data_IF_460059424765
#
_entry.id   IF_460059424765
#
_cell.length_a   1.000
_cell.length_b   1.000
_cell.length_c   1.000
_cell.angle_alpha   90.00
_cell.angle_beta   90.00
_cell.angle_gamma   90.00
#
_symmetry.space_group_name_H-M   'P 1'
#
loop_
_entity.id
_entity.type
_entity.pdbx_description
1 polymer ?
#
# COMPACT_ATOMS: atom_id res chain seq x y z
N UNK A 1 12.65 0.72 6.11
CA UNK A 1 12.48 1.88 5.53
C UNK A 1 13.78 0.89 4.67
N UNK A 2 15.19 1.14 5.14
CA UNK A 2 16.25 1.06 4.74
C UNK A 2 16.53 -0.39 3.87
N UNK A 3 15.41 -1.30 4.39
CA UNK A 3 15.62 -2.64 3.70
C UNK A 3 14.82 -2.46 2.44
N UNK A 4 13.74 -1.77 2.55
CA UNK A 4 12.95 -1.60 1.30
C UNK A 4 13.97 -0.78 0.08
N UNK A 5 14.64 0.37 0.63
CA UNK A 5 15.80 1.28 -0.30
C UNK A 5 15.96 0.08 -0.50
N UNK A 6 17.12 -0.88 0.03
CA UNK A 6 18.12 -1.96 -1.15
C UNK A 6 17.24 -2.99 -1.82
N UNK A 7 16.14 -3.22 -2.15
CA UNK A 7 15.47 -3.55 -2.68
C UNK A 7 15.43 -3.00 -4.06
N UNK A 8 14.45 -1.91 -3.96
CA UNK A 8 14.37 -0.54 -4.72
C UNK A 8 15.90 -0.14 -5.79
N UNK A 9 16.89 -0.23 -5.06
CA UNK A 9 18.03 -0.25 -5.55
C UNK A 9 18.30 -1.45 -6.70
N UNK A 10 18.08 -2.62 -6.38
CA UNK A 10 18.17 -3.62 -6.58
C UNK A 10 17.53 -3.61 -8.36
N UNK A 11 16.05 -3.37 -8.12
CA UNK A 11 14.73 -3.17 -9.05
C UNK A 11 15.57 -1.66 -10.26
N UNK A 12 16.01 -0.85 -9.70
CA UNK A 12 16.60 0.35 -10.48
C UNK A 12 17.46 -0.16 -11.52
N UNK A 13 18.73 -1.11 -10.83
CA UNK A 13 19.93 -1.44 -11.77
C UNK A 13 19.25 -2.57 -12.85
N UNK A 14 18.49 -3.06 -12.64
CA UNK A 14 17.68 -4.27 -13.71
C UNK A 14 16.47 -3.74 -14.62
N UNK A 15 16.36 -2.63 -14.43
CA UNK A 15 15.30 -1.34 -14.88
C UNK A 15 13.78 -2.48 -14.73
N UNK A 16 13.68 -2.70 -13.65
CA UNK A 16 12.10 -3.10 -13.40
C UNK A 16 11.31 -2.42 -12.90
N UNK A 17 10.22 -2.82 -12.37
CA UNK A 17 9.10 -2.06 -11.81
C UNK A 17 9.01 -2.61 -10.42
N UNK A 18 8.89 -1.44 -9.36
CA UNK A 18 8.24 -2.22 -8.01
C UNK A 18 6.76 -1.68 -7.60
N UNK A 19 6.21 -2.38 -6.63
CA UNK A 19 5.13 -2.45 -5.93
C UNK A 19 5.37 -2.54 -4.20
N UNK A 20 4.94 -1.16 -3.56
CA UNK A 20 5.46 -1.81 -2.16
C UNK A 20 3.86 -1.21 -1.79
N UNK A 21 3.52 -2.52 -0.86
CA UNK A 21 2.21 -2.39 -0.34
C UNK A 21 2.45 -2.96 1.26
N UNK A 22 1.51 -2.59 2.46
CA UNK A 22 1.54 -3.68 3.51
C UNK A 22 -0.49 -4.17 3.34
N UNK A 23 -0.14 -5.23 4.65
CA UNK A 23 -1.20 -6.28 4.24
C UNK A 23 -2.36 -5.66 5.51
N UNK A 24 -1.75 -4.82 6.41
CA UNK A 24 -2.84 -4.30 7.71
C UNK A 24 -2.18 -3.31 8.04
N UNK A 25 -2.79 -2.26 8.98
CA UNK A 25 -1.70 -0.98 9.76
C UNK A 25 -2.09 -1.92 10.95
N UNK A 26 -0.22 -1.16 11.87
CA UNK A 26 -0.29 -1.68 13.48
C UNK A 26 1.00 -0.15 13.87
N UNK A 27 1.75 -0.41 13.48
CA UNK A 27 3.14 0.34 13.68
C UNK A 27 2.72 1.72 13.82
N UNK A 28 2.13 2.29 13.21
CA UNK A 28 1.20 3.62 12.88
C UNK A 28 0.58 4.22 13.89
N UNK A 29 -0.05 3.42 14.84
CA UNK A 29 -0.75 3.45 16.40
C UNK A 29 -0.28 2.76 17.54
N UNK A 30 0.05 3.59 17.94
CA UNK A 30 0.61 2.33 18.99
C UNK A 30 -0.08 2.52 20.60
N UNK A 31 -1.03 3.41 20.39
CA UNK A 31 -1.71 3.90 21.52
C UNK A 31 -3.31 3.76 21.71
N UNK A 32 -3.75 3.15 22.93
CA UNK A 32 -4.87 2.74 23.13
C UNK A 32 -5.30 4.41 22.98
N UNK A 33 -7.10 3.84 22.44
CA UNK A 33 -7.80 5.35 22.41
C UNK A 33 -9.15 4.93 22.76
N UNK A 34 -9.68 6.14 23.83
CA UNK A 34 -11.30 6.06 23.78
C UNK A 34 -12.31 6.60 22.52
N UNK A 35 -13.27 6.53 22.35
CA UNK A 35 -14.14 7.01 21.70
C UNK A 35 -14.05 8.29 21.19
N UNK A 36 -13.84 8.65 21.58
CA UNK A 36 -13.46 10.54 21.67
C UNK A 36 -12.20 10.61 20.80
N UNK A 37 -11.27 9.33 20.50
CA UNK A 37 -10.26 9.60 20.19
C UNK A 37 -8.69 10.07 20.94
N UNK A 38 -9.04 9.91 22.45
CA UNK A 38 -7.73 10.31 23.13
C UNK A 38 -7.12 8.98 23.82
N UNK A 39 -6.23 9.36 23.87
CA UNK A 39 -4.93 8.23 24.86
C UNK A 39 -5.67 7.93 26.12
N UNK A 40 -5.71 6.28 26.03
CA UNK A 40 -6.19 5.73 27.38
C UNK A 40 -5.12 5.46 28.14
N UNK A 41 -4.97 5.89 29.37
CA UNK A 41 -4.21 6.02 30.66
C UNK A 41 -4.67 4.49 31.82
N UNK A 42 -3.38 3.85 31.77
CA UNK A 42 -3.81 2.89 33.21
C UNK A 42 -3.79 3.66 34.17
N UNK A 43 -3.89 2.05 34.81
CA UNK A 43 -4.08 3.17 36.72
C UNK A 43 -2.66 3.88 37.24
N UNK A 44 -1.72 3.91 36.75
CA UNK A 44 -0.43 4.47 37.21
C UNK A 44 -0.10 6.11 36.38
N UNK A 45 -1.36 6.33 35.00
CA UNK A 45 -1.02 7.86 34.47
C UNK A 45 -0.69 7.18 33.39
N UNK A 46 0.09 6.01 33.21
CA UNK A 46 0.94 5.70 31.69
C UNK A 46 -0.35 5.55 30.72
N UNK A 47 0.59 5.73 29.41
CA UNK A 47 0.10 4.86 28.35
C UNK A 47 -0.50 3.98 28.31
N UNK A 48 -1.93 3.57 27.54
CA UNK A 48 -1.84 1.98 27.64
C UNK A 48 -1.62 1.61 26.05
N UNK A 49 -0.43 0.71 25.90
CA UNK A 49 0.00 0.04 24.56
C UNK A 49 -0.87 -0.19 23.43
N UNK A 50 -1.45 -0.15 22.09
CA UNK A 50 -2.11 -0.96 21.30
C UNK A 50 -1.15 -1.96 21.26
N UNK A 51 -1.85 -3.46 20.76
CA UNK A 51 -0.56 -4.49 20.23
C UNK A 51 -1.35 -5.06 19.60
N UNK A 52 -2.71 -4.43 18.80
CA UNK A 52 -3.21 -5.33 18.59
C UNK A 52 -3.41 -3.98 16.33
N UNK A 53 -3.83 -4.74 15.45
CA UNK A 53 -4.23 -4.19 14.29
C UNK A 53 -4.61 -2.76 14.32
N UNK A 54 -4.44 -2.06 12.87
CA UNK A 54 -5.53 -0.72 12.93
C UNK A 54 -6.31 -0.95 12.20
N UNK A 55 -7.69 -0.01 12.02
CA UNK A 55 -8.20 -0.04 10.73
C UNK A 55 -7.44 1.05 10.06
N UNK A 56 -6.69 1.68 9.88
CA UNK A 56 -5.74 2.77 8.95
C UNK A 56 -5.80 1.86 7.65
N UNK A 57 -5.53 2.54 6.70
CA UNK A 57 -5.60 2.22 5.23
C UNK A 57 -3.58 2.16 5.26
N UNK A 58 -3.08 1.08 4.35
CA UNK A 58 -2.18 0.93 3.81
C UNK A 58 -1.58 1.53 2.84
N UNK A 59 -0.48 1.62 2.39
CA UNK A 59 0.15 2.45 1.51
C UNK A 59 0.29 1.54 0.11
N UNK A 60 0.21 1.94 -1.26
CA UNK A 60 0.67 1.62 -2.53
C UNK A 60 1.27 2.45 -3.20
N UNK A 61 3.03 2.17 -3.37
CA UNK A 61 3.76 2.82 -3.78
C UNK A 61 4.27 2.11 -5.33
N UNK A 62 4.40 2.40 -6.43
CA UNK A 62 4.18 1.87 -7.39
C UNK A 62 5.82 2.58 -8.13
N UNK A 63 6.48 2.26 -8.66
CA UNK A 63 7.67 2.85 -9.65
C UNK A 63 8.68 2.10 -10.33
N UNK A 64 10.09 2.60 -10.49
CA UNK A 64 11.28 1.88 -11.37
C UNK A 64 11.43 1.82 -12.54
N UNK A 65 12.51 1.63 -13.27
CA UNK A 65 12.85 2.48 -14.62
C UNK A 65 11.78 1.95 -15.71
N UNK A 66 11.17 0.61 -15.74
CA UNK A 66 10.30 0.12 -16.20
C UNK A 66 8.77 0.33 -16.18
N UNK A 67 8.66 1.26 -15.36
CA UNK A 67 7.02 2.27 -15.75
C UNK A 67 6.88 2.67 -16.72
N UNK A 68 5.86 1.93 -17.55
CA UNK A 68 5.38 3.14 -18.40
C UNK A 68 5.09 4.46 -18.07
N UNK A 69 5.95 5.21 -18.74
CA UNK A 69 5.05 6.77 -18.41
C UNK A 69 3.74 7.58 -18.43
N UNK A 70 3.19 6.62 -19.00
CA UNK A 70 1.41 7.47 -18.85
C UNK A 70 0.82 6.33 -17.82
N UNK A 71 1.74 5.66 -16.28
CA UNK A 71 0.64 4.58 -15.54
C UNK A 71 0.56 5.90 -14.68
N UNK A 72 -0.88 5.67 -14.00
CA UNK A 72 -0.65 6.57 -13.00
C UNK A 72 -2.03 5.71 -12.45
N UNK A 73 -2.35 5.80 -11.58
CA UNK A 73 -3.63 5.65 -10.44
C UNK A 73 -4.92 6.45 -10.95
N UNK A 74 -5.96 5.19 -10.96
CA UNK A 74 -7.01 5.25 -11.73
C UNK A 74 -7.97 6.12 -9.89
N UNK A 75 -8.63 6.91 -10.46
CA UNK A 75 -9.41 7.72 -10.28
C UNK A 75 -11.32 6.95 -9.85
N UNK A 76 -11.00 6.10 -10.50
CA UNK A 76 -13.00 5.71 -10.79
C UNK A 76 -12.82 4.78 -9.61
N UNK A 77 -12.25 4.30 -8.87
CA UNK A 77 -12.06 3.11 -8.08
C UNK A 77 -13.38 3.61 -6.33
N UNK A 78 -14.16 3.51 -6.24
CA UNK A 78 -14.97 4.17 -5.16
C UNK A 78 -13.96 3.58 -3.80
N UNK A 79 -13.74 2.50 -3.62
CA UNK A 79 -13.20 1.68 -2.49
C UNK A 79 -12.35 0.74 -2.77
N UNK A 80 -10.87 1.17 -3.21
CA UNK A 80 -9.79 0.25 -3.27
C UNK A 80 -9.44 -0.70 -2.31
N UNK A 81 -8.86 -1.58 -2.55
CA UNK A 81 -8.51 -2.42 -1.45
C UNK A 81 -7.05 -3.54 -1.88
N UNK A 82 -6.77 -4.61 -0.89
CA UNK A 82 -5.69 -5.11 -1.22
C UNK A 82 -5.77 -6.25 -2.66
N UNK A 83 -7.66 -6.76 -2.82
CA UNK A 83 -7.46 -7.23 -3.80
C UNK A 83 -7.79 -6.90 -5.18
N UNK A 84 -7.17 -5.57 -5.15
CA UNK A 84 -7.03 -4.96 -6.39
C UNK A 84 -5.93 -4.72 -6.99
N UNK A 85 -4.79 -5.13 -5.58
CA UNK A 85 -3.28 -5.28 -5.81
C UNK A 85 -3.13 -6.07 -6.71
N UNK A 86 -3.74 -7.52 -6.79
CA UNK A 86 -3.35 -8.41 -7.44
C UNK A 86 -3.37 -8.20 -8.78
N UNK A 87 -4.69 -7.74 -9.33
CA UNK A 87 -4.79 -7.46 -10.81
C UNK A 87 -3.73 -6.49 -11.18
N UNK A 88 -3.60 -5.70 -10.13
CA UNK A 88 -2.17 -4.29 -10.75
C UNK A 88 -1.05 -4.95 -11.06
N UNK A 89 -0.54 -5.82 -9.96
CA UNK A 89 0.88 -6.86 -10.61
C UNK A 89 0.93 -7.19 -11.99
N UNK A 90 -0.67 -8.33 -11.86
CA UNK A 90 -0.27 -8.66 -13.38
C UNK A 90 -0.47 -7.84 -14.88
N UNK A 91 -1.55 -6.78 -14.74
CA UNK A 91 -0.81 -5.96 -15.48
C UNK A 91 0.50 -5.10 -15.58
N UNK A 92 1.17 -4.97 -14.49
CA UNK A 92 2.67 -4.33 -14.50
C UNK A 92 3.58 -5.39 -14.89
N UNK A 93 3.12 -6.72 -15.24
CA UNK A 93 4.10 -7.71 -15.59
C UNK A 93 3.63 -7.71 -17.52
N UNK A 94 3.03 -7.27 -17.88
CA UNK A 94 2.30 -6.87 -18.71
C UNK A 94 0.90 -7.50 -19.08
N UNK A 95 0.53 -8.63 -18.27
CA UNK A 95 -0.38 -9.33 -18.94
C UNK A 95 -2.03 -8.51 -18.25
N UNK A 96 -2.75 -9.48 -19.14
CA UNK A 96 -4.01 -8.79 -18.95
C UNK A 96 -4.30 -9.64 -17.64
N UNK A 97 -5.25 -9.18 -16.84
CA UNK A 97 -5.77 -9.43 -15.15
C UNK A 97 -6.87 -10.68 -15.64
N UNK A 98 -7.43 -11.78 -15.11
CA UNK A 98 -8.81 -12.18 -14.93
C UNK A 98 -9.81 -11.53 -14.98
N UNK A 99 -10.75 -12.26 -15.37
CA UNK A 99 -12.19 -11.23 -15.38
C UNK A 99 -12.34 -11.23 -14.38
N UNK A 100 -12.67 -12.31 -13.36
CA UNK A 100 -12.72 -12.40 -11.71
C UNK A 100 -12.01 -11.84 -10.55
N UNK A 101 -11.02 -10.68 -11.13
CA UNK A 101 -10.16 -10.18 -10.17
C UNK A 101 -10.63 -9.20 -10.37
N UNK A 102 -10.56 -8.20 -8.90
CA UNK A 102 -10.60 -6.80 -8.99
C UNK A 102 -9.71 -6.14 -9.90
N UNK A 103 -10.80 -4.67 -9.96
CA UNK A 103 -9.99 -4.14 -11.13
C UNK A 103 -8.64 -3.53 -10.30
N UNK A 104 -8.22 -3.60 -11.50
CA UNK A 104 -6.21 -2.88 -11.49
C UNK A 104 -6.08 -1.30 -10.86
N UNK A 105 -5.30 -1.13 -9.75
CA UNK A 105 -5.86 0.48 -9.21
C UNK A 105 -4.74 1.56 -10.66
N UNK A 106 -4.43 0.85 -11.69
CA UNK A 106 -3.50 2.15 -12.12
C UNK A 106 -4.62 1.78 -13.60
N UNK A 107 -4.30 2.73 -14.68
CA UNK A 107 -4.38 2.98 -15.89
C UNK A 107 -3.25 3.65 -16.26
N UNK A 108 -3.26 3.80 -18.01
CA UNK A 108 -2.75 4.22 -19.13
C UNK A 108 -2.80 5.08 -19.90
N UNK A 109 -2.73 6.09 -19.71
CA UNK A 109 -2.84 7.19 -20.23
C UNK A 109 -2.05 8.27 -21.28
N UNK A 110 -2.58 7.81 -22.67
CA UNK A 110 -1.57 8.53 -23.53
C UNK A 110 -1.01 10.32 -23.27
N UNK A 111 0.15 10.57 -23.67
CA UNK A 111 0.56 11.82 -23.25
C UNK A 111 0.51 12.80 -23.86
#
# INVERSE_FOLDING_TARGET
DEAVKMVLDAVEQVGGIYLVTADHGNAEDMVKRNKAGQPMLDKSGSIQILTSHTLQPVPVAIGGPGLHPGVRFRSDIQTPGLANVAATVMNLHGFQAPADYETTLIEVVDK
#
